data_IF_531163390142
#
_entry.id   IF_531163390142
#
_cell.length_a   1.000
_cell.length_b   1.000
_cell.length_c   1.000
_cell.angle_alpha   90.00
_cell.angle_beta   90.00
_cell.angle_gamma   90.00
#
_symmetry.space_group_name_H-M   'P 1'
#
loop_
_entity.id
_entity.type
_entity.pdbx_description
1 polymer ?
#
# COMPACT_ATOMS: atom_id res chain seq x y z
N UNK A 1 35.46 67.15 26.34
CA UNK A 1 35.58 66.45 25.24
C UNK A 1 34.42 65.30 25.74
N UNK A 2 33.42 65.02 25.22
CA UNK A 2 32.89 63.76 25.18
C UNK A 2 33.13 62.73 24.64
N UNK A 3 33.41 62.39 25.05
CA UNK A 3 33.61 60.40 24.58
C UNK A 3 32.67 59.99 23.65
N UNK A 4 32.40 58.90 23.21
CA UNK A 4 31.39 58.49 22.09
C UNK A 4 31.28 56.79 22.91
N UNK A 5 29.92 56.78 23.20
CA UNK A 5 29.69 55.53 23.64
C UNK A 5 29.15 54.58 22.42
N UNK A 6 29.94 53.22 22.21
CA UNK A 6 29.88 52.33 21.52
C UNK A 6 29.03 51.21 22.03
N UNK A 7 27.85 51.07 21.71
CA UNK A 7 27.20 50.43 21.93
C UNK A 7 27.52 49.12 20.82
N UNK A 8 27.77 47.91 21.81
CA UNK A 8 27.69 46.66 21.40
C UNK A 8 26.15 45.79 21.22
N UNK A 9 25.35 46.12 20.15
CA UNK A 9 24.58 45.00 19.13
C UNK A 9 24.77 43.70 19.63
N UNK A 10 24.38 43.00 20.57
CA UNK A 10 24.41 41.45 20.32
C UNK A 10 23.57 41.14 19.27
N UNK A 11 24.15 40.49 18.40
CA UNK A 11 23.57 40.05 17.31
C UNK A 11 23.15 38.33 18.03
N UNK A 12 21.99 38.04 17.99
CA UNK A 12 21.25 36.96 18.71
C UNK A 12 20.72 35.97 17.04
N UNK A 13 21.90 35.12 16.97
CA UNK A 13 21.70 34.15 15.86
C UNK A 13 20.93 33.61 16.78
N UNK A 14 19.65 32.98 15.53
CA UNK A 14 18.55 32.10 15.86
C UNK A 14 18.88 31.09 14.73
N UNK A 15 20.07 29.96 15.21
CA UNK A 15 20.13 29.00 14.58
C UNK A 15 18.67 27.79 14.39
N UNK A 16 17.88 28.08 13.65
CA UNK A 16 17.04 26.63 13.26
C UNK A 16 17.50 25.99 12.49
N UNK A 17 17.93 24.90 14.26
CA UNK A 17 18.11 23.40 13.73
C UNK A 17 16.83 22.94 12.80
N UNK A 18 16.83 22.23 11.68
CA UNK A 18 16.01 21.83 10.94
C UNK A 18 15.98 20.83 11.21
N UNK A 19 15.25 19.93 12.24
CA UNK A 19 15.26 18.81 12.77
C UNK A 19 15.00 17.73 11.26
N UNK A 20 15.19 17.52 10.68
CA UNK A 20 14.84 16.73 9.32
C UNK A 20 14.41 15.02 10.42
N UNK A 21 13.04 15.14 10.60
CA UNK A 21 12.16 13.70 10.62
C UNK A 21 12.87 12.48 9.63
N UNK A 22 13.45 12.08 10.05
CA UNK A 22 13.59 10.72 9.07
C UNK A 22 12.27 10.11 9.68
N UNK A 23 11.49 9.74 8.29
CA UNK A 23 10.03 9.24 8.40
C UNK A 23 11.07 7.75 8.08
N UNK A 24 11.00 7.20 8.53
CA UNK A 24 10.90 5.70 8.31
C UNK A 24 9.81 4.97 7.66
N UNK A 25 10.00 4.68 6.20
CA UNK A 25 8.75 4.30 5.43
C UNK A 25 8.56 3.08 6.14
N UNK A 26 7.08 3.06 6.47
CA UNK A 26 6.56 2.08 7.22
C UNK A 26 6.27 0.75 6.19
N UNK A 27 7.00 -0.41 6.41
CA UNK A 27 7.41 -1.79 6.01
C UNK A 27 6.48 -2.34 6.26
N UNK A 28 5.36 -3.06 5.32
CA UNK A 28 4.90 -4.13 5.76
C UNK A 28 5.07 -5.37 5.00
N UNK A 29 4.49 -6.52 5.55
CA UNK A 29 4.87 -7.88 4.96
C UNK A 29 4.20 -7.90 3.77
N UNK A 30 4.65 -9.15 2.70
CA UNK A 30 4.16 -9.68 1.70
C UNK A 30 2.98 -10.51 1.90
N UNK A 31 1.91 -10.30 0.91
CA UNK A 31 0.57 -10.71 0.85
C UNK A 31 0.56 -12.59 1.29
N UNK A 32 1.42 -12.70 1.51
CA UNK A 32 1.39 -14.40 1.48
C UNK A 32 1.75 -14.72 2.95
N UNK A 33 2.35 -13.73 3.70
CA UNK A 33 3.11 -13.57 4.97
C UNK A 33 1.61 -13.21 6.00
N UNK A 34 0.20 -12.22 5.38
CA UNK A 34 -0.76 -12.17 5.96
C UNK A 34 -2.62 -12.67 5.10
N UNK A 35 -2.04 -12.95 4.25
CA UNK A 35 -3.23 -12.98 3.83
C UNK A 35 -3.55 -15.19 2.91
N UNK A 36 -2.68 -15.91 4.31
CA UNK A 36 -2.38 -16.96 3.19
C UNK A 36 -3.76 -17.89 3.32
N UNK A 37 -4.97 -17.35 3.68
CA UNK A 37 -6.57 -18.15 3.73
C UNK A 37 -7.21 -17.48 2.73
N UNK A 38 -6.74 -16.03 1.98
CA UNK A 38 -6.72 -15.98 0.87
C UNK A 38 -6.11 -15.97 -0.44
N UNK A 39 -4.97 -16.05 -0.56
CA UNK A 39 -3.50 -15.74 -1.58
C UNK A 39 -3.59 -17.58 -1.47
N UNK A 40 -3.88 -18.17 -2.88
CA UNK A 40 -2.79 -19.36 -3.23
C UNK A 40 -2.15 -19.47 -4.43
N UNK A 41 -0.89 -19.46 -4.13
CA UNK A 41 0.18 -19.22 -4.77
C UNK A 41 0.46 -20.36 -6.18
N UNK A 42 -0.05 -20.27 -7.38
CA UNK A 42 -0.20 -21.08 -8.32
C UNK A 42 0.96 -21.56 -9.02
N UNK A 43 1.94 -20.35 -9.06
CA UNK A 43 3.13 -20.40 -10.17
C UNK A 43 3.99 -19.57 -9.62
N UNK A 44 5.14 -19.93 -9.56
CA UNK A 44 6.11 -18.60 -9.88
C UNK A 44 7.81 -19.08 -10.61
N UNK A 45 8.20 -17.82 -11.21
CA UNK A 45 9.57 -18.15 -11.80
C UNK A 45 10.14 -17.10 -11.88
N UNK A 46 11.26 -16.79 -12.10
CA UNK A 46 12.16 -15.35 -12.34
C UNK A 46 11.92 -14.05 -12.67
N UNK A 47 10.77 -14.13 -13.51
CA UNK A 47 9.84 -13.12 -14.38
C UNK A 47 8.61 -13.01 -13.93
N UNK A 48 7.82 -13.53 -13.03
CA UNK A 48 6.27 -13.51 -12.88
C UNK A 48 6.20 -14.71 -11.63
N UNK A 49 5.25 -14.11 -10.97
CA UNK A 49 4.56 -14.85 -9.74
C UNK A 49 2.80 -14.93 -9.90
N UNK A 50 2.05 -15.65 -10.21
CA UNK A 50 0.64 -16.11 -10.07
C UNK A 50 0.27 -16.46 -9.00
N UNK A 51 -0.60 -15.96 -8.56
CA UNK A 51 -1.59 -16.51 -7.28
C UNK A 51 -3.28 -16.59 -7.75
N UNK A 52 -4.07 -17.29 -7.15
CA UNK A 52 -5.58 -17.22 -7.05
C UNK A 52 -5.87 -16.38 -5.49
N UNK A 53 -6.71 -15.63 -5.72
CA UNK A 53 -7.04 -14.75 -4.47
C UNK A 53 -8.80 -15.60 -4.47
N UNK A 54 -9.01 -15.88 -3.28
CA UNK A 54 -10.69 -16.20 -2.82
C UNK A 54 -10.78 -15.39 -1.48
N UNK A 55 -12.30 -14.14 -1.78
CA UNK A 55 -12.61 -13.48 -0.58
C UNK A 55 -14.22 -14.46 -0.18
N UNK A 56 -14.22 -14.46 0.78
CA UNK A 56 -16.10 -14.66 1.06
C UNK A 56 -16.61 -13.56 1.36
N UNK A 57 -17.75 -12.82 1.77
CA UNK A 57 -18.65 -11.99 2.13
C UNK A 57 -17.79 -11.74 3.11
N UNK A 58 -17.44 -10.59 3.70
CA UNK A 58 -16.99 -10.06 5.09
C UNK A 58 -15.17 -10.60 5.21
N UNK A 59 -14.59 -11.23 4.67
CA UNK A 59 -13.19 -11.70 5.07
C UNK A 59 -12.53 -10.60 4.24
N UNK A 60 -11.51 -10.73 5.12
CA UNK A 60 -10.42 -9.51 5.26
C UNK A 60 -8.92 -9.89 5.59
N UNK A 61 -7.93 -9.07 4.90
CA UNK A 61 -6.30 -9.64 4.96
C UNK A 61 -5.93 -8.57 5.53
N UNK A 62 -5.07 -8.03 6.15
CA UNK A 62 -4.12 -7.48 6.41
C UNK A 62 -3.25 -6.46 5.74
N UNK A 63 -2.78 -5.17 6.08
CA UNK A 63 -1.83 -4.34 5.51
C UNK A 63 -0.81 -4.83 5.15
N UNK A 64 -0.59 -5.22 3.86
CA UNK A 64 0.74 -5.90 3.25
C UNK A 64 0.83 -5.23 1.78
N UNK A 65 2.36 -5.89 1.28
CA UNK A 65 2.82 -4.86 0.25
C UNK A 65 2.74 -5.81 -1.28
N UNK A 66 2.59 -5.42 -2.10
CA UNK A 66 3.27 -5.73 -3.63
C UNK A 66 4.14 -5.11 -3.80
N UNK A 67 5.12 -6.20 -4.17
CA UNK A 67 6.80 -5.74 -4.48
C UNK A 67 7.01 -5.44 -6.34
N UNK A 68 6.01 -6.34 -6.53
CA UNK A 68 5.73 -5.52 -7.91
C UNK A 68 4.51 -5.15 -8.71
N UNK A 69 4.49 -4.59 -9.83
CA UNK A 69 3.37 -4.31 -10.46
C UNK A 69 2.68 -5.36 -10.98
N UNK A 70 1.93 -5.61 -10.98
CA UNK A 70 0.71 -6.51 -10.97
C UNK A 70 -0.52 -6.20 -12.31
N UNK A 71 -1.10 -7.03 -12.71
CA UNK A 71 -2.55 -7.14 -13.05
C UNK A 71 -3.42 -8.29 -12.95
N UNK A 72 -4.97 -7.77 -12.11
CA UNK A 72 -6.08 -8.72 -11.77
C UNK A 72 -6.73 -8.92 -12.70
N UNK A 73 -7.25 -10.43 -13.11
CA UNK A 73 -8.11 -11.31 -14.25
C UNK A 73 -9.18 -11.98 -13.32
N UNK A 74 -10.24 -10.55 -13.36
CA UNK A 74 -11.69 -11.53 -12.30
C UNK A 74 -12.04 -12.90 -13.01
N UNK A 75 -12.02 -13.68 -12.20
CA UNK A 75 -12.81 -14.87 -11.95
C UNK A 75 -14.52 -15.30 -12.12
N UNK A 76 -14.39 -14.36 -10.65
CA UNK A 76 -15.84 -14.19 -9.60
C UNK A 76 -16.32 -12.85 -9.38
N UNK A 77 -17.37 -12.25 -9.95
CA UNK A 77 -17.48 -10.84 -9.55
C UNK A 77 -17.83 -10.65 -8.01
N UNK A 78 -17.51 -10.01 -7.61
CA UNK A 78 -17.69 -9.19 -6.40
C UNK A 78 -17.14 -7.81 -6.04
N UNK A 79 -17.13 -6.86 -4.81
CA UNK A 79 -16.42 -6.47 -4.07
C UNK A 79 -15.63 -6.11 -3.28
N UNK A 80 -14.83 -5.44 -3.48
CA UNK A 80 -13.54 -5.26 -2.59
C UNK A 80 -13.36 -3.94 -1.81
N UNK A 81 -13.02 -3.30 -0.72
CA UNK A 81 -12.87 -2.05 -0.30
C UNK A 81 -11.27 -2.31 0.01
N UNK A 82 -9.83 -1.72 -0.71
CA UNK A 82 -8.84 -1.54 -0.15
C UNK A 82 -8.65 -0.28 0.31
N UNK A 83 -8.18 -0.24 1.49
CA UNK A 83 -7.60 0.54 2.52
C UNK A 83 -5.68 0.88 2.55
N UNK A 84 -5.80 1.92 1.97
CA UNK A 84 -3.91 2.29 1.89
C UNK A 84 -3.72 3.01 3.24
N UNK A 85 -2.20 2.79 2.84
CA UNK A 85 -1.62 3.40 4.43
C UNK A 85 -2.00 4.85 4.91
N UNK A 86 -2.04 5.51 4.33
CA UNK A 86 -2.38 6.89 4.04
C UNK A 86 -3.54 7.39 4.74
N UNK A 87 -4.57 6.35 4.91
CA UNK A 87 -6.37 6.16 5.21
C UNK A 87 -7.12 6.51 4.50
N UNK A 88 -6.54 6.54 3.19
CA UNK A 88 -7.80 6.10 2.16
C UNK A 88 -8.10 5.19 1.73
N UNK A 89 -9.59 4.92 1.03
CA UNK A 89 -9.84 3.92 0.60
C UNK A 89 -10.45 4.19 -0.45
N UNK A 90 -10.58 2.80 -1.29
CA UNK A 90 -10.78 2.62 -2.54
C UNK A 90 -12.11 1.76 -2.81
N UNK A 91 -12.97 1.29 -3.46
CA UNK A 91 -13.76 0.13 -4.14
C UNK A 91 -13.48 -0.24 -5.28
N UNK A 92 -13.34 -1.49 -5.05
CA UNK A 92 -12.88 -2.41 -6.24
C UNK A 92 -14.40 -3.03 -6.94
N UNK A 93 -15.08 -3.05 -7.50
CA UNK A 93 -15.94 -3.69 -8.46
C UNK A 93 -15.74 -4.36 -9.34
N UNK A 94 -15.48 -5.93 -9.30
CA UNK A 94 -14.80 -6.58 -10.13
C UNK A 94 -16.41 -7.13 -11.05
N UNK A 95 -16.11 -7.14 -12.42
CA UNK A 95 -16.72 -8.13 -13.36
C UNK A 95 -15.64 -9.23 -13.88
N UNK A 96 -16.51 -10.70 -14.14
CA UNK A 96 -16.01 -11.44 -14.61
C UNK A 96 -15.19 -11.06 -15.94
N UNK A 97 -13.87 -11.73 -16.54
CA UNK A 97 -13.36 -11.08 -17.50
C UNK A 97 -12.42 -9.79 -17.47
N UNK A 98 -12.77 -9.02 -16.00
CA UNK A 98 -12.37 -7.93 -15.95
C UNK A 98 -10.71 -7.80 -16.25
N UNK A 99 -9.78 -7.10 -16.75
CA UNK A 99 -8.79 -6.55 -16.17
C UNK A 99 -8.13 -5.38 -15.43
N UNK A 100 -7.64 -5.16 -14.07
CA UNK A 100 -7.27 -4.73 -13.65
C UNK A 100 -5.37 -4.05 -13.66
N UNK A 101 -4.90 -3.11 -14.38
CA UNK A 101 -3.71 -2.94 -13.77
C UNK A 101 -3.04 -2.00 -12.54
N UNK A 102 -2.47 -2.62 -11.60
CA UNK A 102 -2.07 -1.98 -9.84
C UNK A 102 -0.45 -2.06 -9.64
N UNK A 103 -0.22 -0.85 -9.93
CA UNK A 103 1.09 -0.25 -9.83
C UNK A 103 1.62 -1.50 -8.34
N UNK A 104 2.96 -1.52 -7.92
CA UNK A 104 3.52 -1.93 -6.94
C UNK A 104 2.88 -0.88 -5.55
N UNK A 105 1.94 -1.74 -4.65
CA UNK A 105 1.31 -0.41 -3.97
C UNK A 105 1.24 -1.48 -2.33
N UNK A 106 1.20 -0.76 -1.08
CA UNK A 106 0.59 -1.54 0.21
C UNK A 106 -0.88 -1.35 0.31
N UNK A 107 -1.64 -2.10 0.51
CA UNK A 107 -2.69 -2.02 1.23
C UNK A 107 -3.38 -3.21 1.82
N UNK A 108 -4.71 -2.85 2.62
CA UNK A 108 -5.60 -3.83 3.06
C UNK A 108 -6.62 -4.04 2.61
N UNK A 109 -7.52 -5.31 2.51
CA UNK A 109 -8.42 -5.90 1.89
C UNK A 109 -9.61 -6.26 2.43
N UNK A 110 -10.96 -5.81 2.17
CA UNK A 110 -12.42 -6.86 2.44
C UNK A 110 -12.81 -6.75 1.58
N UNK A 111 -13.66 -8.13 1.38
CA UNK A 111 -15.11 -8.17 0.79
C UNK A 111 -16.12 -7.32 1.24
N UNK A 112 -16.75 -6.60 0.76
CA UNK A 112 -17.57 -5.83 1.22
C UNK A 112 -18.73 -5.95 0.68
N UNK A 113 -19.09 -6.77 -0.54
CA UNK A 113 -20.09 -7.42 -1.46
C UNK A 113 -20.75 -8.52 -0.82
N UNK A 114 -21.46 -8.63 -1.23
CA UNK A 114 -22.63 -9.80 -0.81
C UNK A 114 -22.27 -11.45 -1.39
N UNK A 115 -21.31 -11.61 -2.28
CA UNK A 115 -20.92 -12.15 -3.35
C UNK A 115 -18.89 -12.79 -2.46
N UNK A 116 -18.71 -14.22 -3.26
CA UNK A 116 -17.48 -14.51 -3.25
C UNK A 116 -16.94 -14.21 -4.19
N UNK A 117 -15.22 -13.18 -4.50
CA UNK A 117 -14.28 -12.61 -5.34
C UNK A 117 -13.39 -13.96 -5.13
N UNK A 118 -13.55 -13.80 -6.94
CA UNK A 118 -12.31 -15.04 -6.83
C UNK A 118 -11.56 -14.01 -8.24
N UNK A 119 -9.77 -13.93 -8.19
CA UNK A 119 -9.26 -13.39 -9.14
C UNK A 119 -7.91 -14.21 -8.90
N UNK A 120 -7.30 -14.04 -10.46
CA UNK A 120 -6.45 -14.26 -10.27
C UNK A 120 -5.06 -12.59 -10.48
N UNK A 121 -4.09 -13.02 -9.51
CA UNK A 121 -3.08 -11.63 -9.58
C UNK A 121 -2.11 -12.24 -10.35
N UNK A 122 -1.38 -11.66 -11.21
CA UNK A 122 -0.30 -12.02 -12.04
C UNK A 122 0.85 -10.68 -12.20
N UNK A 123 1.57 -10.81 -10.82
CA UNK A 123 2.85 -10.20 -10.41
C UNK A 123 4.19 -10.12 -11.46
N UNK A 124 4.32 -9.12 -12.22
CA UNK A 124 6.01 -8.85 -12.91
C UNK A 124 6.75 -8.64 -12.35
N UNK A 125 7.62 -9.50 -12.41
CA UNK A 125 9.09 -9.14 -10.98
C UNK A 125 10.36 -8.36 -11.95
#
# INVERSE_FOLDING_TARGET
MKKPFIAFGSVLILTFALVSGIWAEETYPDQFGVGSNVYNKIFENERTRVSEITFQPGEQIGMHTHAYDHFVYVLEAGQLTLKHPDGTSSVVDGTVGQVMWIPKESHSAVNTGTTKFRALVVELK
#
